data_IF_229803232155
#
_entry.id   IF_229803232155
#
_cell.length_a   1.000
_cell.length_b   1.000
_cell.length_c   1.000
_cell.angle_alpha   90.00
_cell.angle_beta   90.00
_cell.angle_gamma   90.00
#
_symmetry.space_group_name_H-M   'P 1'
#
loop_
_entity.id
_entity.type
_entity.pdbx_description
1 polymer ?
#
# COMPACT_ATOMS: atom_id res chain seq x y z
N UNK A 1 -6.08 -16.61 8.96
CA UNK A 1 -5.21 -17.28 8.23
C UNK A 1 -5.01 -16.69 6.79
N UNK A 2 -3.85 -16.69 6.83
CA UNK A 2 -3.35 -16.35 5.25
C UNK A 2 -3.89 -17.45 4.53
N UNK A 3 -3.95 -17.05 3.38
CA UNK A 3 -4.27 -18.00 1.80
C UNK A 3 -3.18 -17.99 1.44
N UNK A 4 -2.83 -19.11 0.25
CA UNK A 4 -1.88 -19.07 -0.78
C UNK A 4 -1.70 -17.81 -1.54
N UNK A 5 -2.86 -17.05 -1.78
CA UNK A 5 -2.67 -15.75 -2.50
C UNK A 5 -1.85 -14.66 -1.76
N UNK A 6 -2.29 -14.42 -0.71
CA UNK A 6 -1.87 -13.69 0.35
C UNK A 6 -0.13 -14.20 0.70
N UNK A 7 -0.06 -15.41 0.67
CA UNK A 7 1.56 -15.77 0.78
C UNK A 7 2.22 -15.42 -0.57
N UNK A 8 1.92 -14.81 -1.92
CA UNK A 8 2.45 -14.92 -2.93
C UNK A 8 2.96 -13.55 -2.77
N UNK A 9 2.10 -12.45 -2.40
CA UNK A 9 1.85 -11.05 -2.58
C UNK A 9 2.59 -10.48 -0.88
N UNK A 10 2.62 -11.19 -0.35
CA UNK A 10 3.87 -10.88 0.71
C UNK A 10 5.35 -11.33 0.96
N UNK A 11 5.33 -11.84 -0.13
CA UNK A 11 6.69 -12.60 -0.71
C UNK A 11 8.13 -11.03 -0.32
N UNK A 12 8.58 -11.46 0.49
CA UNK A 12 9.51 -10.57 0.37
C UNK A 12 9.15 -9.56 1.61
N UNK A 13 8.15 -9.13 1.55
CA UNK A 13 7.75 -8.28 2.93
C UNK A 13 7.64 -8.20 4.17
N UNK A 14 8.24 -7.21 4.95
CA UNK A 14 8.22 -7.35 6.36
C UNK A 14 7.13 -7.02 7.44
N UNK A 15 6.77 -8.28 7.64
CA UNK A 15 5.43 -8.23 8.27
C UNK A 15 5.48 -7.78 9.93
N UNK A 16 7.08 -7.40 10.32
CA UNK A 16 6.62 -7.02 11.76
C UNK A 16 5.91 -6.36 12.29
N UNK A 17 5.82 -6.05 13.57
CA UNK A 17 5.18 -5.25 13.85
C UNK A 17 5.47 -4.43 15.10
N UNK A 18 5.47 -3.11 15.54
CA UNK A 18 4.83 -1.87 14.76
C UNK A 18 6.11 -2.11 13.31
N UNK A 19 5.83 -1.42 12.32
CA UNK A 19 6.50 -1.40 11.14
C UNK A 19 7.58 -0.52 11.62
N UNK A 20 8.71 -0.32 11.13
CA UNK A 20 9.95 0.49 11.25
C UNK A 20 11.02 1.05 9.66
N UNK A 21 10.78 2.22 9.88
CA UNK A 21 11.28 3.08 8.37
C UNK A 21 11.98 4.04 9.09
N UNK A 22 13.40 4.94 8.41
CA UNK A 22 13.74 6.22 8.59
C UNK A 22 13.27 7.03 8.45
N UNK A 23 12.00 6.97 6.91
CA UNK A 23 11.44 7.61 6.59
C UNK A 23 9.67 8.00 6.66
N UNK A 24 9.34 6.84 7.62
CA UNK A 24 7.83 6.71 7.75
C UNK A 24 7.65 7.87 8.91
N UNK A 25 6.42 8.14 8.86
CA UNK A 25 5.69 9.41 10.07
C UNK A 25 6.03 8.44 11.16
N UNK A 26 5.88 9.25 12.41
CA UNK A 26 6.53 8.28 13.56
C UNK A 26 5.04 8.09 14.28
N UNK A 27 4.81 7.00 14.93
CA UNK A 27 3.31 6.39 14.62
C UNK A 27 2.57 5.83 14.31
N UNK A 28 2.22 5.59 12.76
CA UNK A 28 1.92 5.50 11.91
C UNK A 28 1.56 4.23 11.70
N UNK A 29 0.09 4.01 11.48
CA UNK A 29 0.25 2.26 11.66
C UNK A 29 -1.04 2.35 10.58
N UNK A 30 -1.47 1.48 9.35
CA UNK A 30 -2.59 1.25 8.67
C UNK A 30 -3.43 1.36 9.49
N UNK A 31 -4.76 2.46 8.94
CA UNK A 31 -6.08 2.05 9.43
C UNK A 31 -6.61 0.48 9.39
N UNK A 32 -7.79 0.92 10.08
CA UNK A 32 -8.87 -0.40 10.32
C UNK A 32 -9.44 -0.63 8.54
N UNK A 33 -9.02 -2.16 7.94
CA UNK A 33 -9.57 -2.03 6.53
C UNK A 33 -10.87 -2.58 6.45
N UNK A 34 -11.23 -2.08 5.30
CA UNK A 34 -13.48 -2.11 5.05
C UNK A 34 -13.40 -3.74 5.01
N UNK A 35 -14.82 -4.32 5.41
CA UNK A 35 -15.02 -5.83 6.02
C UNK A 35 -14.88 -6.41 4.47
N UNK A 36 -14.50 -7.57 4.79
CA UNK A 36 -13.22 -8.77 3.23
C UNK A 36 -12.41 -8.00 2.98
N UNK A 37 -11.72 -6.92 2.46
CA UNK A 37 -10.44 -6.36 2.26
C UNK A 37 -9.73 -6.66 3.73
N UNK A 38 -8.29 -7.23 3.21
CA UNK A 38 -7.68 -7.28 4.10
C UNK A 38 -6.38 -7.13 4.26
N UNK A 39 -5.85 -6.52 2.86
CA UNK A 39 -3.99 -6.25 2.81
C UNK A 39 -4.21 -4.41 2.06
N UNK A 40 -3.82 -3.86 2.63
CA UNK A 40 -3.30 -2.95 2.23
C UNK A 40 -1.95 -2.82 1.23
N UNK A 41 -1.87 -2.56 -0.01
CA UNK A 41 -1.20 -2.54 -0.71
C UNK A 41 -0.86 -1.17 -1.83
N UNK A 42 0.38 -0.96 -1.59
CA UNK A 42 0.61 0.22 -2.60
C UNK A 42 0.73 -0.27 -3.93
N UNK A 43 0.19 0.57 -5.07
CA UNK A 43 0.15 0.84 -6.39
C UNK A 43 1.00 1.52 -7.11
N UNK A 44 1.55 1.32 -7.86
CA UNK A 44 2.48 2.50 -8.84
C UNK A 44 1.26 2.63 -10.35
N UNK A 45 0.28 3.18 -10.16
CA UNK A 45 -0.16 4.07 -11.38
C UNK A 45 0.30 4.92 -12.22
N UNK A 46 0.73 4.61 -13.76
CA UNK A 46 0.37 6.61 -14.18
C UNK A 46 -0.55 7.06 -14.30
N UNK A 47 0.16 9.04 -14.12
CA UNK A 47 -0.91 9.62 -14.10
C UNK A 47 -0.08 10.69 -15.07
N UNK A 48 -0.97 11.55 -15.39
CA UNK A 48 -0.96 12.89 -16.76
C UNK A 48 -1.13 14.07 -15.52
N UNK A 49 -0.15 14.84 -15.36
CA UNK A 49 -0.11 15.73 -14.76
C UNK A 49 -0.41 17.08 -15.23
N UNK A 50 -0.87 18.48 -15.07
CA UNK A 50 -1.80 19.13 -15.46
C UNK A 50 -0.97 20.23 -16.70
N UNK A 51 -0.04 20.20 -16.68
CA UNK A 51 0.85 19.90 -18.29
C UNK A 51 1.30 19.24 -19.15
N UNK A 52 0.48 18.18 -18.73
CA UNK A 52 0.95 16.90 -20.07
C UNK A 52 1.72 15.89 -19.21
N UNK A 53 2.68 16.25 -18.63
CA UNK A 53 3.92 15.21 -18.10
C UNK A 53 3.18 14.06 -17.85
N UNK A 54 3.92 12.63 -18.27
CA UNK A 54 3.23 11.50 -17.87
C UNK A 54 4.09 10.86 -16.61
N UNK A 55 3.89 10.52 -15.42
CA UNK A 55 4.80 10.07 -14.28
C UNK A 55 3.93 9.00 -13.60
N UNK A 56 4.54 8.66 -12.55
CA UNK A 56 3.76 7.27 -11.95
C UNK A 56 3.92 8.30 -10.30
N UNK A 57 2.87 7.74 -9.66
CA UNK A 57 2.13 8.16 -8.36
C UNK A 57 2.08 6.86 -7.80
N UNK A 58 2.62 6.74 -6.24
CA UNK A 58 1.84 5.29 -5.66
C UNK A 58 0.55 5.76 -5.23
N UNK A 59 -0.60 4.92 -5.04
CA UNK A 59 -1.92 4.53 -4.17
C UNK A 59 -1.90 3.74 -3.28
N UNK A 60 -2.49 3.96 -2.43
CA UNK A 60 -2.89 3.24 -0.96
C UNK A 60 -4.41 2.07 -1.18
N UNK A 61 -4.51 1.08 -1.69
CA UNK A 61 -5.94 0.38 -1.13
C UNK A 61 -5.93 -0.57 -0.74
N UNK A 62 -6.75 -1.30 -0.36
CA UNK A 62 -7.05 -2.61 0.28
C UNK A 62 -7.45 -3.60 -0.73
N UNK A 63 -7.03 -4.72 -0.58
CA UNK A 63 -7.16 -5.60 -1.77
C UNK A 63 -7.68 -7.04 -1.11
N UNK A 64 -8.82 -7.28 -1.77
CA UNK A 64 -9.00 -8.89 -1.48
C UNK A 64 -8.39 -9.57 -2.38
N UNK A 65 -7.54 -10.47 -2.06
CA UNK A 65 -6.93 -11.16 -2.61
C UNK A 65 -7.65 -12.68 -3.06
N UNK A 66 -8.80 -12.96 -2.91
CA UNK A 66 -9.47 -13.87 -3.55
C UNK A 66 -10.19 -13.85 -4.13
N UNK A 67 -10.85 -12.57 -4.83
CA UNK A 67 -11.64 -11.70 -5.73
C UNK A 67 -10.70 -11.12 -6.34
N UNK A 68 -9.55 -10.23 -6.44
CA UNK A 68 -8.69 -9.41 -6.78
C UNK A 68 -10.08 -8.11 -7.00
N UNK A 69 -10.42 -7.75 -6.07
CA UNK A 69 -10.88 -6.47 -6.44
C UNK A 69 -10.28 -5.67 -5.31
N UNK A 70 -9.95 -4.19 -5.58
CA UNK A 70 -9.72 -2.99 -4.84
C UNK A 70 -11.16 -2.38 -3.64
N UNK A 71 -11.06 -2.26 -2.56
CA UNK A 71 -11.60 -1.66 -1.13
C UNK A 71 -12.60 -0.68 -1.81
N UNK A 72 -11.34 0.48 -3.15
CA UNK A 72 -12.21 1.77 -3.49
C UNK A 72 -12.95 1.42 -4.36
N UNK A 73 -13.08 0.48 -4.91
CA UNK A 73 -14.50 0.13 -6.22
C UNK A 73 -15.57 0.00 -5.42
N UNK A 74 -15.67 -0.37 -3.85
CA UNK A 74 -17.05 -0.51 -3.23
C UNK A 74 -17.05 0.61 -1.95
N UNK A 75 -16.13 0.76 -1.49
CA UNK A 75 -15.92 1.59 -0.21
C UNK A 75 -15.49 3.12 -0.32
N UNK A 76 -16.14 4.09 0.13
CA UNK A 76 -14.91 5.09 0.51
C UNK A 76 -14.50 5.07 1.97
N UNK A 77 -12.71 5.12 1.94
CA UNK A 77 -12.35 5.28 2.88
C UNK A 77 -10.98 6.00 2.05
N UNK A 78 -10.39 6.20 3.50
CA UNK A 78 -8.76 7.38 3.42
C UNK A 78 -7.78 6.91 4.35
N UNK A 79 -6.87 6.14 3.29
CA UNK A 79 -5.86 6.22 3.95
C UNK A 79 -4.83 7.37 3.90
N UNK A 80 -4.29 7.79 5.48
CA UNK A 80 -3.20 8.99 5.33
C UNK A 80 -1.58 8.28 4.87
N UNK A 81 -0.65 9.16 4.45
CA UNK A 81 0.42 8.75 3.52
C UNK A 81 1.48 8.51 4.78
N UNK A 82 2.04 7.00 4.71
CA UNK A 82 2.55 6.80 5.85
C UNK A 82 4.06 7.53 5.92
N UNK A 83 4.55 7.94 4.51
CA UNK A 83 5.56 8.54 4.57
C UNK A 83 6.14 10.26 4.99
N UNK A 84 6.82 10.75 5.20
CA UNK A 84 7.64 12.10 6.07
C UNK A 84 7.36 13.06 4.62
N UNK A 85 6.99 14.40 4.63
CA UNK A 85 6.83 15.37 3.90
C UNK A 85 8.08 14.77 2.86
N UNK A 86 8.13 15.18 1.61
CA UNK A 86 8.95 15.37 0.36
C UNK A 86 9.93 14.10 0.50
N UNK A 87 9.30 12.86 0.55
CA UNK A 87 9.90 11.51 1.07
C UNK A 87 9.00 10.39 -0.62
N UNK A 88 10.28 10.31 -1.61
CA UNK A 88 9.58 9.78 -2.78
C UNK A 88 9.99 8.36 -2.25
N UNK A 89 8.93 7.65 -1.82
CA UNK A 89 9.19 5.77 -1.91
C UNK A 89 9.29 5.22 -3.21
N UNK A 90 10.53 4.18 -2.69
CA UNK A 90 10.81 3.27 -3.60
C UNK A 90 10.08 2.05 -3.56
N UNK A 91 9.59 0.77 -4.27
CA UNK A 91 9.12 -0.33 -3.88
C UNK A 91 9.68 -1.12 -2.70
N UNK A 92 11.02 -1.28 -2.17
CA UNK A 92 11.64 -1.72 -0.90
C UNK A 92 11.57 -1.02 -0.04
N UNK A 93 11.12 0.71 0.00
CA UNK A 93 10.43 0.85 1.37
C UNK A 93 8.94 0.64 1.44
N UNK A 94 8.10 0.25 0.74
CA UNK A 94 6.74 -0.43 1.06
C UNK A 94 7.18 -1.70 1.77
N UNK A 95 7.98 -2.76 1.20
CA UNK A 95 7.82 -4.10 1.64
C UNK A 95 8.74 -4.02 3.35
N UNK A 96 9.42 -2.92 3.25
CA UNK A 96 10.32 -2.80 4.62
C UNK A 96 9.15 -1.86 6.09
N UNK A 97 7.74 -1.83 5.26
CA UNK A 97 7.01 -1.35 6.49
C UNK A 97 5.72 -2.59 6.49
N UNK A 98 5.80 -3.27 5.85
CA UNK A 98 4.38 -4.10 5.58
C UNK A 98 3.76 -4.05 4.86
N UNK A 99 4.21 -3.44 3.51
CA UNK A 99 3.23 -2.93 2.60
C UNK A 99 3.39 -3.50 1.36
N UNK A 100 2.84 -4.83 1.02
CA UNK A 100 3.35 -4.94 -0.80
C UNK A 100 2.82 -4.16 -1.47
N UNK A 101 3.80 -3.95 -2.75
CA UNK A 101 3.99 -3.40 -4.00
C UNK A 101 3.43 -3.93 -4.69
N UNK A 102 2.33 -3.28 -6.05
CA UNK A 102 2.08 -3.58 -7.46
C UNK A 102 2.84 -2.37 -8.26
N UNK A 103 3.43 -2.98 -8.93
CA UNK A 103 4.12 -2.15 -10.31
C UNK A 103 4.36 -2.88 -11.51
#
# INVERSE_FOLDING_TARGET
MLTQKDAEIFKGVDTTHPPLHAKLVPGWTPPAPPPAYRHLVAILTPVTLEDGLKTHMWVLDYLDTETATFASEDHEFTVEWPWILGYLPQPGDWDAIGIPNLT
#
